data_IF_637130141838
#
_entry.id   IF_637130141838
#
_cell.length_a   1.000
_cell.length_b   1.000
_cell.length_c   1.000
_cell.angle_alpha   90.00
_cell.angle_beta   90.00
_cell.angle_gamma   90.00
#
_symmetry.space_group_name_H-M   'P 1'
#
loop_
_entity.id
_entity.type
_entity.pdbx_description
1 polymer ?
#
# COMPACT_ATOMS: atom_id res chain seq x y z
N UNK A 1 1.34 1.65 52.12
CA UNK A 1 1.40 0.09 52.81
C UNK A 1 -0.09 -0.29 51.96
N UNK A 2 0.12 -1.70 51.11
CA UNK A 2 -0.70 -2.25 50.30
C UNK A 2 -1.05 -2.01 48.95
N UNK A 3 0.14 -2.54 48.23
CA UNK A 3 -0.20 -3.53 47.16
C UNK A 3 -1.44 -4.92 46.45
N UNK A 4 -1.47 -5.14 45.41
CA UNK A 4 -1.80 -6.57 44.77
C UNK A 4 -3.53 -6.52 44.86
N UNK A 5 -3.54 -6.76 43.24
CA UNK A 5 -3.71 -7.43 42.49
C UNK A 5 -4.06 -7.39 40.93
N UNK A 6 -3.36 -6.98 40.44
CA UNK A 6 -3.53 -7.24 38.65
C UNK A 6 -2.96 -8.43 37.89
N UNK A 7 -3.09 -9.61 37.76
CA UNK A 7 -2.27 -10.44 36.94
C UNK A 7 -3.48 -11.68 37.01
N UNK A 8 -4.91 -11.47 36.76
CA UNK A 8 -5.64 -12.86 36.29
C UNK A 8 -5.94 -12.76 35.50
N UNK A 9 -5.85 -12.20 34.31
CA UNK A 9 -6.34 -12.23 33.13
C UNK A 9 -4.94 -12.28 31.72
N UNK A 10 -3.60 -12.34 32.35
CA UNK A 10 -2.69 -12.81 31.03
C UNK A 10 -2.57 -13.94 31.06
N UNK A 11 -2.78 -14.70 31.81
CA UNK A 11 -2.19 -16.31 32.04
C UNK A 11 -3.15 -17.25 31.09
N UNK A 12 -4.40 -17.26 31.55
CA UNK A 12 -5.59 -17.82 30.38
C UNK A 12 -5.37 -17.78 28.94
N UNK A 13 -4.68 -16.81 28.52
CA UNK A 13 -4.25 -16.24 26.66
C UNK A 13 -3.10 -17.39 26.35
N UNK A 14 -1.71 -17.34 27.47
CA UNK A 14 -0.89 -18.11 27.12
C UNK A 14 -0.98 -19.42 26.87
N UNK A 15 -1.31 -20.38 28.15
CA UNK A 15 -1.91 -21.46 28.31
C UNK A 15 -2.57 -22.39 27.26
N UNK A 16 -3.52 -21.80 26.36
CA UNK A 16 -4.40 -22.59 25.31
C UNK A 16 -3.73 -22.40 24.54
N UNK A 17 -2.68 -21.64 24.15
CA UNK A 17 -1.68 -21.81 23.08
C UNK A 17 -0.33 -22.34 22.88
N UNK A 18 0.19 -22.54 23.88
CA UNK A 18 1.22 -23.55 23.70
C UNK A 18 1.14 -25.17 24.35
N UNK A 19 -0.32 -25.25 24.54
CA UNK A 19 -0.53 -26.64 25.15
C UNK A 19 -1.12 -27.48 23.25
N UNK A 20 -1.10 -26.43 22.24
CA UNK A 20 -1.35 -26.70 20.82
C UNK A 20 0.25 -27.14 20.28
N UNK A 21 1.50 -26.59 20.33
CA UNK A 21 2.47 -26.95 19.39
C UNK A 21 3.47 -27.93 20.51
N UNK A 22 3.05 -28.94 20.66
CA UNK A 22 4.25 -30.27 21.11
C UNK A 22 3.38 -31.24 21.60
N UNK A 23 3.39 -32.02 20.32
CA UNK A 23 3.40 -33.25 20.23
C UNK A 23 4.63 -34.21 19.58
N UNK A 24 5.36 -35.14 19.94
CA UNK A 24 6.32 -35.51 18.62
C UNK A 24 6.09 -36.51 17.98
N UNK A 25 6.34 -36.48 16.60
CA UNK A 25 5.92 -37.60 15.58
C UNK A 25 6.81 -38.97 16.30
N UNK A 26 6.08 -40.51 16.24
CA UNK A 26 5.76 -41.11 16.91
C UNK A 26 5.48 -42.23 15.88
N UNK A 27 5.66 -42.88 14.61
CA UNK A 27 5.60 -43.70 13.48
C UNK A 27 4.86 -44.97 14.44
N UNK A 28 3.45 -45.83 13.88
CA UNK A 28 3.48 -46.97 14.40
C UNK A 28 2.23 -47.80 12.86
N UNK A 29 3.05 -48.70 12.30
CA UNK A 29 2.65 -49.55 11.31
C UNK A 29 1.05 -49.57 11.13
N UNK A 30 0.15 -50.30 10.03
CA UNK A 30 -1.21 -50.26 10.28
C UNK A 30 -1.19 -52.32 9.69
N UNK A 31 -1.86 -52.74 10.53
CA UNK A 31 -2.11 -54.41 10.52
C UNK A 31 -3.50 -54.31 10.70
N UNK A 32 -4.10 -55.26 10.05
CA UNK A 32 -5.05 -56.68 10.44
C UNK A 32 -6.41 -56.12 10.47
N UNK A 33 -7.40 -56.59 10.10
CA UNK A 33 -8.67 -57.27 9.76
C UNK A 33 -9.69 -57.11 11.09
N UNK A 34 -10.65 -57.17 11.27
CA UNK A 34 -11.64 -57.90 10.04
C UNK A 34 -12.87 -57.84 10.70
N UNK A 35 -14.11 -58.14 9.83
CA UNK A 35 -15.62 -58.55 10.61
C UNK A 35 -16.48 -57.55 11.32
N UNK A 36 -17.78 -57.46 11.38
CA UNK A 36 -18.20 -57.93 10.41
C UNK A 36 -20.11 -57.72 11.09
N UNK A 37 -21.47 -57.65 10.36
CA UNK A 37 -21.85 -58.05 8.93
C UNK A 37 -23.11 -57.87 8.79
N UNK A 38 -24.19 -58.26 7.55
CA UNK A 38 -25.57 -58.10 7.84
C UNK A 38 -26.45 -56.87 7.68
N UNK A 39 -27.57 -56.99 6.98
CA UNK A 39 -28.84 -57.91 6.33
C UNK A 39 -28.91 -57.39 5.24
N UNK A 40 -29.19 -57.57 3.91
CA UNK A 40 -30.40 -57.66 2.73
C UNK A 40 -31.87 -56.80 3.20
N UNK A 41 -32.01 -56.43 1.68
CA UNK A 41 -32.59 -56.52 0.43
C UNK A 41 -32.71 -56.09 -0.62
N UNK A 42 -32.41 -56.47 -1.91
CA UNK A 42 -33.32 -57.63 -2.98
C UNK A 42 -34.22 -56.62 -3.80
N UNK A 43 -34.30 -57.05 -5.04
CA UNK A 43 -34.07 -57.30 -5.98
C UNK A 43 -34.90 -56.57 -7.27
N UNK A 44 -34.33 -57.08 -8.65
CA UNK A 44 -35.45 -57.21 -10.06
C UNK A 44 -34.47 -57.01 -11.45
N UNK A 45 -34.05 -57.97 -11.85
CA UNK A 45 -33.99 -58.10 -13.44
C UNK A 45 -33.55 -57.46 -14.63
N UNK A 46 -32.71 -57.61 -15.13
CA UNK A 46 -32.70 -58.02 -16.45
C UNK A 46 -33.02 -56.53 -18.08
N UNK A 47 -31.84 -56.79 -18.43
CA UNK A 47 -31.68 -57.29 -20.38
C UNK A 47 -31.06 -56.35 -21.20
N UNK A 48 -29.86 -56.99 -21.67
CA UNK A 48 -29.37 -56.73 -22.89
C UNK A 48 -29.17 -55.33 -23.88
N UNK A 49 -27.86 -55.57 -24.32
CA UNK A 49 -27.22 -55.67 -25.94
C UNK A 49 -26.79 -53.70 -26.44
N UNK A 50 -26.03 -53.53 -26.08
CA UNK A 50 -25.22 -52.51 -27.64
C UNK A 50 -26.02 -52.04 -28.42
N UNK A 51 -25.66 -50.84 -28.97
CA UNK A 51 -24.94 -50.13 -29.84
C UNK A 51 -24.81 -48.79 -29.75
N UNK A 52 -23.34 -48.26 -30.89
CA UNK A 52 -23.11 -46.94 -30.75
C UNK A 52 -24.14 -45.86 -31.24
N UNK A 53 -23.66 -44.73 -30.53
CA UNK A 53 -23.48 -43.34 -30.99
C UNK A 53 -22.88 -42.37 -30.62
N UNK A 54 -21.77 -41.95 -31.24
CA UNK A 54 -21.46 -40.74 -31.02
C UNK A 54 -22.18 -39.46 -30.79
N UNK A 55 -22.33 -38.84 -29.54
CA UNK A 55 -22.77 -37.42 -28.94
C UNK A 55 -23.20 -37.06 -27.73
N UNK A 56 -22.51 -36.71 -26.85
CA UNK A 56 -22.29 -36.59 -25.34
C UNK A 56 -21.22 -35.91 -24.59
N UNK A 57 -20.56 -35.24 -24.99
CA UNK A 57 -19.35 -34.87 -23.92
C UNK A 57 -20.42 -33.19 -23.93
N UNK A 58 -21.50 -33.01 -23.18
CA UNK A 58 -21.82 -31.57 -23.37
C UNK A 58 -23.05 -31.87 -22.42
N UNK A 59 -23.10 -32.10 -21.55
CA UNK A 59 -23.71 -32.07 -20.10
C UNK A 59 -23.46 -32.73 -18.76
N UNK A 60 -22.54 -32.17 -18.48
CA UNK A 60 -22.03 -32.59 -16.82
C UNK A 60 -20.97 -31.52 -16.71
N UNK A 61 -21.42 -30.60 -16.22
CA UNK A 61 -20.06 -29.45 -15.43
C UNK A 61 -20.67 -28.18 -15.07
N UNK A 62 -22.49 -28.76 -14.75
CA UNK A 62 -22.81 -27.06 -14.47
C UNK A 62 -23.44 -27.85 -13.32
N UNK A 63 -23.31 -28.07 -12.58
CA UNK A 63 -23.68 -28.10 -10.75
C UNK A 63 -22.74 -28.87 -9.84
N UNK A 64 -21.49 -28.31 -9.48
CA UNK A 64 -20.91 -28.37 -8.21
C UNK A 64 -20.46 -26.82 -8.06
N UNK A 65 -21.26 -25.47 -8.27
CA UNK A 65 -20.46 -24.47 -7.07
C UNK A 65 -21.24 -25.27 -5.48
N UNK A 66 -20.59 -26.14 -4.83
CA UNK A 66 -20.67 -26.25 -3.49
C UNK A 66 -19.90 -25.23 -2.73
N UNK A 67 -20.67 -24.50 -2.16
CA UNK A 67 -20.52 -23.24 -1.39
C UNK A 67 -19.59 -24.09 0.09
N UNK A 68 -18.73 -23.80 0.03
CA UNK A 68 -17.58 -24.28 0.41
C UNK A 68 -17.73 -23.99 2.07
N UNK A 69 -18.36 -24.75 2.90
CA UNK A 69 -18.79 -24.56 4.24
C UNK A 69 -17.50 -23.90 5.26
N UNK A 70 -17.08 -22.98 5.76
CA UNK A 70 -15.60 -22.51 6.18
C UNK A 70 -15.30 -23.84 7.41
N UNK A 71 -14.25 -24.45 7.65
CA UNK A 71 -13.87 -25.30 8.63
C UNK A 71 -14.16 -24.73 9.80
N UNK A 72 -14.40 -25.99 10.68
CA UNK A 72 -14.30 -25.42 12.54
C UNK A 72 -13.60 -24.48 12.95
N UNK A 73 -12.25 -24.51 12.72
CA UNK A 73 -11.28 -23.60 13.00
C UNK A 73 -11.15 -21.90 12.42
N UNK A 74 -12.18 -21.53 11.63
CA UNK A 74 -12.52 -20.98 10.65
C UNK A 74 -13.91 -20.27 11.19
N UNK A 75 -14.90 -21.09 11.38
CA UNK A 75 -16.21 -20.50 12.23
C UNK A 75 -15.54 -19.79 13.73
N UNK A 76 -14.34 -20.50 14.36
CA UNK A 76 -14.44 -20.27 15.79
C UNK A 76 -13.25 -19.08 15.61
N UNK A 77 -12.74 -18.62 14.81
CA UNK A 77 -12.04 -17.94 14.71
C UNK A 77 -13.05 -16.22 14.26
N UNK A 78 -13.73 -16.64 13.49
CA UNK A 78 -14.87 -15.29 13.38
C UNK A 78 -15.69 -15.30 14.12
N UNK A 79 -16.41 -16.46 15.17
CA UNK A 79 -17.03 -16.27 16.69
C UNK A 79 -16.51 -15.41 17.49
N UNK A 80 -14.74 -15.92 17.53
CA UNK A 80 -14.12 -14.88 18.68
C UNK A 80 -14.07 -13.89 18.52
N UNK A 81 -13.72 -13.41 16.88
CA UNK A 81 -13.55 -11.96 16.29
C UNK A 81 -15.11 -11.11 16.44
N UNK A 82 -15.93 -11.87 16.53
CA UNK A 82 -17.61 -10.94 16.62
C UNK A 82 -17.71 -10.46 17.90
N UNK A 83 -17.41 -11.62 18.95
CA UNK A 83 -17.24 -11.58 20.49
C UNK A 83 -16.65 -10.37 21.07
N UNK A 84 -15.28 -10.48 20.15
CA UNK A 84 -14.41 -8.89 20.51
C UNK A 84 -14.86 -7.70 20.11
N UNK A 85 -15.35 -7.74 19.10
CA UNK A 85 -16.06 -6.49 18.71
C UNK A 85 -17.01 -5.82 19.44
N UNK A 86 -18.46 -7.05 19.62
CA UNK A 86 -19.29 -6.72 20.86
C UNK A 86 -18.52 -5.80 21.78
N UNK A 87 -17.55 -6.68 23.11
CA UNK A 87 -16.74 -6.42 24.27
C UNK A 87 -16.22 -5.04 23.73
N UNK A 88 -15.56 -4.48 22.45
CA UNK A 88 -15.26 -3.65 22.54
C UNK A 88 -16.18 -2.57 22.60
N UNK A 89 -17.47 -2.62 21.93
CA UNK A 89 -17.89 -1.46 21.46
C UNK A 89 -18.98 -1.47 22.39
N UNK A 90 -19.02 -2.38 24.13
CA UNK A 90 -19.67 -2.26 25.18
C UNK A 90 -19.11 -1.38 26.31
N UNK A 91 -17.44 -1.45 26.06
CA UNK A 91 -16.65 -1.07 26.89
C UNK A 91 -16.20 0.53 26.32
N UNK A 92 -15.87 0.81 25.14
CA UNK A 92 -16.10 1.67 24.56
C UNK A 92 -16.53 2.73 23.45
N UNK A 93 -16.88 4.35 23.83
CA UNK A 93 -17.83 5.05 23.31
C UNK A 93 -17.38 4.59 21.60
N UNK A 94 -18.12 5.49 20.93
CA UNK A 94 -18.08 5.74 19.54
C UNK A 94 -16.79 6.32 18.94
N UNK A 95 -16.53 7.23 19.81
CA UNK A 95 -15.13 7.60 19.01
C UNK A 95 -13.54 6.73 19.18
N UNK A 96 -14.07 5.41 19.47
CA UNK A 96 -12.95 4.67 19.57
C UNK A 96 -13.22 3.49 18.39
N UNK A 97 -14.44 3.15 18.38
CA UNK A 97 -14.85 1.99 17.35
C UNK A 97 -13.93 1.46 16.20
N UNK A 98 -13.48 2.63 15.72
CA UNK A 98 -12.46 2.62 14.55
C UNK A 98 -11.10 1.48 14.54
N UNK A 99 -10.64 0.97 16.15
CA UNK A 99 -9.47 0.14 16.91
C UNK A 99 -10.91 -1.01 16.94
N UNK A 100 -11.80 -1.16 16.77
CA UNK A 100 -12.09 -2.72 16.97
C UNK A 100 -11.08 -3.65 16.36
N UNK A 101 -10.96 -3.60 15.58
CA UNK A 101 -10.48 -4.68 14.42
C UNK A 101 -8.93 -5.01 15.12
N UNK A 102 -8.16 -3.71 15.39
CA UNK A 102 -6.83 -3.44 16.29
C UNK A 102 -6.93 -4.27 17.61
N UNK A 103 -7.59 -3.77 18.54
CA UNK A 103 -8.15 -4.32 19.82
C UNK A 103 -8.24 -5.81 19.70
N UNK A 104 -7.43 -6.81 20.93
CA UNK A 104 -6.79 -6.28 22.06
C UNK A 104 -5.52 -6.46 21.13
N UNK A 105 -5.48 -7.28 20.17
CA UNK A 105 -4.21 -8.07 19.39
C UNK A 105 -2.87 -6.54 19.05
N UNK A 106 -3.49 -5.21 18.89
CA UNK A 106 -2.07 -4.02 18.27
C UNK A 106 -1.87 -3.49 19.70
N UNK A 107 -0.78 -3.43 19.62
CA UNK A 107 -0.23 -2.41 20.49
C UNK A 107 0.63 -1.47 19.65
N UNK A 108 0.53 0.27 19.40
CA UNK A 108 0.99 0.53 19.02
C UNK A 108 2.04 1.90 20.06
N UNK A 109 3.14 1.71 19.80
CA UNK A 109 4.15 3.06 20.64
C UNK A 109 4.10 4.38 19.47
N UNK A 110 4.00 5.52 19.88
CA UNK A 110 4.49 6.50 19.11
C UNK A 110 5.96 7.30 19.91
N UNK A 111 6.59 8.34 19.19
CA UNK A 111 7.71 8.89 19.62
C UNK A 111 7.13 10.15 20.37
N UNK A 112 7.96 11.01 20.91
CA UNK A 112 7.53 12.31 21.45
C UNK A 112 6.72 13.43 20.42
N UNK A 113 7.10 13.07 19.40
CA UNK A 113 6.37 13.99 17.99
C UNK A 113 4.68 13.04 17.53
N UNK A 114 4.56 12.29 18.36
CA UNK A 114 3.27 11.19 18.08
C UNK A 114 3.29 10.65 16.81
N UNK A 115 4.94 10.26 15.98
CA UNK A 115 5.14 9.09 15.26
C UNK A 115 5.20 7.87 15.94
N UNK A 116 4.37 6.85 15.19
CA UNK A 116 4.65 5.25 14.95
C UNK A 116 5.83 5.19 14.87
N UNK A 117 6.67 4.69 16.06
CA UNK A 117 8.18 3.85 16.15
C UNK A 117 7.76 2.85 16.48
N UNK A 118 6.67 2.08 17.10
CA UNK A 118 6.54 0.71 17.12
C UNK A 118 5.63 -0.16 16.87
N UNK A 119 5.56 -1.35 16.35
CA UNK A 119 4.14 -1.53 16.42
C UNK A 119 4.00 -3.31 16.52
N UNK A 120 3.29 -3.67 17.51
CA UNK A 120 3.23 -5.23 18.11
C UNK A 120 2.01 -5.57 17.59
N UNK A 121 1.80 -6.33 16.65
CA UNK A 121 0.72 -7.42 16.36
C UNK A 121 0.82 -8.84 17.05
N UNK A 122 -0.32 -9.45 17.93
CA UNK A 122 -0.47 -10.41 18.88
C UNK A 122 0.90 -11.22 19.46
N UNK A 123 1.92 -9.89 19.84
CA UNK A 123 2.50 -9.78 21.18
C UNK A 123 3.97 -9.77 20.01
N UNK A 124 3.96 -10.20 18.70
CA UNK A 124 5.48 -9.98 17.93
C UNK A 124 5.66 -8.64 17.17
N UNK A 125 6.98 -8.36 17.63
CA UNK A 125 6.95 -6.64 16.97
C UNK A 125 6.96 -6.91 15.48
N UNK A 126 6.68 -6.26 14.76
CA UNK A 126 6.85 -5.86 13.23
C UNK A 126 7.68 -4.32 12.81
N UNK A 127 9.01 -5.29 12.05
CA UNK A 127 9.82 -4.12 11.72
C UNK A 127 9.45 -3.41 11.02
N UNK A 128 9.50 -1.69 11.07
CA UNK A 128 9.05 -0.47 10.13
C UNK A 128 9.96 -0.01 9.66
N UNK A 129 9.84 0.72 8.46
CA UNK A 129 11.13 1.19 8.09
C UNK A 129 10.93 2.40 8.83
N UNK A 130 12.46 3.37 8.68
CA UNK A 130 12.83 4.64 9.66
C UNK A 130 12.49 6.26 8.74
N UNK A 131 11.46 6.62 9.24
CA UNK A 131 11.44 8.20 8.93
C UNK A 131 12.95 8.42 7.83
N UNK A 132 14.12 8.89 8.86
CA UNK A 132 15.38 8.98 8.35
C UNK A 132 16.32 7.86 7.21
N UNK A 133 15.55 6.85 6.73
CA UNK A 133 15.53 6.50 5.46
C UNK A 133 14.75 6.48 4.32
N UNK A 134 13.90 7.31 4.64
CA UNK A 134 13.07 7.78 3.47
C UNK A 134 13.41 8.86 3.03
N UNK A 135 13.16 10.19 3.86
CA UNK A 135 13.42 11.42 3.43
C UNK A 135 14.97 11.70 3.01
N UNK A 136 15.32 12.09 1.78
CA UNK A 136 15.93 12.63 0.79
C UNK A 136 15.32 13.18 0.10
N UNK A 137 16.09 14.60 -0.39
CA UNK A 137 15.54 15.51 -1.64
C UNK A 137 15.70 15.24 -2.48
N UNK A 138 14.10 14.16 -3.44
CA UNK A 138 14.49 13.39 -4.70
C UNK A 138 14.40 14.51 -5.97
N UNK A 139 15.47 14.45 -6.28
CA UNK A 139 15.36 15.12 -7.29
C UNK A 139 15.14 14.70 -9.13
N UNK A 140 14.25 13.93 -8.79
CA UNK A 140 14.06 12.89 -9.97
C UNK A 140 12.31 12.77 -10.07
N UNK A 141 11.70 12.54 -10.65
CA UNK A 141 10.25 12.50 -10.72
C UNK A 141 9.76 11.32 -9.91
N UNK A 142 8.97 11.45 -9.27
CA UNK A 142 7.69 10.57 -9.15
C UNK A 142 6.50 9.61 -10.17
N UNK A 143 6.34 8.68 -10.39
CA UNK A 143 5.45 8.27 -11.30
C UNK A 143 4.53 7.26 -10.49
N UNK A 144 2.94 7.83 -10.08
CA UNK A 144 2.05 6.88 -9.11
C UNK A 144 1.26 6.47 -9.92
N UNK A 145 1.16 4.86 -10.00
CA UNK A 145 0.96 4.46 -10.51
C UNK A 145 -0.77 3.73 -10.36
N UNK A 146 -1.55 4.18 -10.42
CA UNK A 146 -2.86 3.16 -9.74
C UNK A 146 -3.43 2.23 -11.18
N UNK A 147 -5.29 2.21 -11.41
CA UNK A 147 -5.77 1.20 -11.66
C UNK A 147 -6.30 1.22 -12.85
N UNK A 148 -6.88 2.60 -13.38
CA UNK A 148 -7.63 2.64 -14.62
C UNK A 148 -7.47 1.99 -15.41
N UNK A 149 -8.15 2.18 -16.62
CA UNK A 149 -7.93 1.60 -17.58
C UNK A 149 -6.90 1.71 -18.55
N UNK A 150 -6.59 3.22 -18.38
CA UNK A 150 -5.81 3.62 -19.26
C UNK A 150 -4.12 3.51 -19.31
N UNK A 151 -3.74 2.67 -18.22
CA UNK A 151 -2.76 2.04 -18.14
C UNK A 151 -2.41 1.27 -19.46
N UNK A 152 -3.03 0.88 -20.14
CA UNK A 152 -3.09 0.27 -21.09
C UNK A 152 -2.56 0.94 -22.56
N UNK A 153 -2.63 2.05 -22.31
CA UNK A 153 -2.31 3.20 -23.40
C UNK A 153 -1.23 3.40 -23.63
N UNK A 154 -0.34 3.15 -22.95
CA UNK A 154 0.92 3.62 -21.94
C UNK A 154 1.65 2.29 -22.56
N UNK A 155 3.27 2.98 -23.51
CA UNK A 155 3.91 2.17 -23.43
C UNK A 155 5.16 2.42 -22.23
N UNK A 156 4.84 1.39 -21.42
CA UNK A 156 6.11 1.04 -20.09
C UNK A 156 7.20 0.98 -20.31
N UNK A 157 7.63 0.33 -21.34
CA UNK A 157 9.06 0.30 -21.97
C UNK A 157 9.54 1.24 -22.50
N UNK A 158 9.29 2.16 -23.30
CA UNK A 158 9.58 3.70 -23.58
C UNK A 158 9.31 4.77 -22.62
N UNK A 159 9.12 4.27 -21.25
CA UNK A 159 8.69 5.60 -20.70
C UNK A 159 9.41 5.69 -19.49
N UNK A 160 10.80 6.19 -19.34
CA UNK A 160 11.74 6.05 -18.37
C UNK A 160 11.30 6.50 -17.27
N UNK A 161 10.83 5.49 -15.99
CA UNK A 161 10.71 6.41 -14.73
C UNK A 161 11.40 5.64 -13.72
N UNK A 162 12.42 6.77 -13.35
CA UNK A 162 13.05 6.45 -11.77
C UNK A 162 12.76 6.27 -10.60
N UNK A 163 11.54 6.90 -9.64
CA UNK A 163 10.95 6.39 -8.98
C UNK A 163 9.18 6.24 -8.85
N UNK A 164 8.62 5.25 -8.86
CA UNK A 164 7.72 4.42 -9.10
C UNK A 164 6.78 4.22 -7.84
N UNK A 165 5.99 4.31 -7.44
CA UNK A 165 4.58 4.36 -6.57
C UNK A 165 3.56 3.62 -6.96
N UNK A 166 3.46 2.76 -6.57
CA UNK A 166 2.16 1.84 -6.90
C UNK A 166 0.97 1.66 -5.59
N UNK A 167 -0.16 1.69 -6.27
CA UNK A 167 -1.68 1.64 -5.64
C UNK A 167 -2.05 0.43 -5.75
N UNK A 168 -3.06 -0.27 -4.46
CA UNK A 168 -3.33 -1.35 -4.91
C UNK A 168 -2.97 -2.28 -6.01
N UNK A 169 -4.14 -2.39 -6.59
CA UNK A 169 -3.66 -3.50 -8.52
C UNK A 169 -2.58 -3.31 -9.17
N UNK A 170 -2.28 -1.95 -9.25
CA UNK A 170 -1.28 -1.51 -10.04
C UNK A 170 0.50 -2.48 -10.21
N UNK A 171 0.52 -3.34 -9.28
CA UNK A 171 1.30 -4.70 -9.17
C UNK A 171 1.04 -5.27 -10.26
N UNK A 172 -0.10 -5.64 -10.92
CA UNK A 172 -0.58 -6.54 -12.05
C UNK A 172 0.03 -5.94 -13.11
N UNK A 173 0.84 -4.57 -13.31
CA UNK A 173 1.50 -3.95 -14.22
C UNK A 173 2.89 -4.37 -15.26
N UNK A 174 3.60 -5.22 -13.50
CA UNK A 174 4.59 -5.65 -13.82
C UNK A 174 5.02 -7.20 -14.75
N UNK A 175 3.44 -7.83 -14.86
CA UNK A 175 3.46 -8.75 -16.06
C UNK A 175 3.61 -8.49 -17.27
N UNK A 176 3.44 -7.06 -17.28
CA UNK A 176 3.70 -6.87 -18.64
C UNK A 176 4.41 -5.69 -19.19
N UNK A 177 5.09 -5.17 -18.05
CA UNK A 177 6.46 -4.10 -18.31
C UNK A 177 7.15 -4.21 -17.19
N UNK A 178 8.97 -3.54 -17.62
CA UNK A 178 9.69 -4.43 -16.66
C UNK A 178 9.62 -3.08 -15.59
N UNK A 179 8.66 -2.91 -15.27
CA UNK A 179 8.27 -1.79 -13.72
C UNK A 179 8.83 -2.23 -12.36
N UNK A 180 9.97 -1.43 -11.96
CA UNK A 180 10.61 -1.61 -10.71
C UNK A 180 9.93 -0.50 -9.28
N UNK A 181 8.83 -0.90 -8.78
CA UNK A 181 8.22 0.19 -7.51
C UNK A 181 8.76 0.20 -6.13
N UNK A 182 9.49 0.96 -6.18
CA UNK A 182 9.99 1.58 -4.89
C UNK A 182 9.09 1.59 -3.86
N UNK A 183 8.02 2.48 -3.78
CA UNK A 183 6.91 3.02 -3.32
C UNK A 183 5.94 2.26 -3.50
N UNK A 184 5.12 1.96 -2.26
CA UNK A 184 3.80 1.26 -2.48
C UNK A 184 2.66 1.35 -1.49
N UNK A 185 1.34 2.14 -1.71
CA UNK A 185 0.06 1.93 -1.28
C UNK A 185 -0.84 1.68 -0.97
N UNK A 186 -1.24 0.96 0.73
CA UNK A 186 -2.44 0.11 0.35
C UNK A 186 -3.23 0.44 1.89
N UNK A 187 -3.99 0.91 1.31
CA UNK A 187 -5.04 1.72 2.56
C UNK A 187 -6.46 0.91 2.79
N UNK A 188 -6.99 -0.18 1.85
CA UNK A 188 -8.28 -0.95 1.44
C UNK A 188 -8.00 -1.97 2.27
N UNK A 189 -8.50 -2.36 3.41
CA UNK A 189 -8.37 -3.55 3.62
C UNK A 189 -8.82 -4.95 3.32
N UNK A 190 -10.52 -4.21 2.38
CA UNK A 190 -11.04 -4.80 1.28
C UNK A 190 -10.20 -5.33 0.46
N UNK A 191 -9.66 -4.51 -0.30
CA UNK A 191 -8.45 -5.20 -1.12
C UNK A 191 -7.60 -6.34 -0.73
N UNK A 192 -7.11 -6.33 0.13
CA UNK A 192 -6.23 -7.33 0.51
C UNK A 192 -6.77 -8.39 0.57
N UNK A 193 -8.08 -8.76 1.58
CA UNK A 193 -9.20 -9.53 1.44
C UNK A 193 -9.72 -9.92 0.14
N UNK A 194 -10.00 -9.22 -0.85
CA UNK A 194 -10.60 -9.96 -2.08
C UNK A 194 -9.78 -10.30 -3.58
N UNK A 195 -8.30 -9.39 -3.09
CA UNK A 195 -7.37 -10.29 -4.24
C UNK A 195 -5.92 -10.59 -3.38
N UNK A 196 -6.10 -11.36 -2.65
CA UNK A 196 -4.80 -12.26 -1.97
C UNK A 196 -3.93 -12.28 -2.84
N UNK A 197 -3.86 -12.49 -4.19
CA UNK A 197 -2.86 -12.82 -5.30
C UNK A 197 -2.36 -11.42 -5.29
N UNK A 198 -2.57 -10.31 -5.73
CA UNK A 198 -1.91 -9.11 -6.02
C UNK A 198 -1.14 -8.31 -4.48
N UNK A 199 -1.67 -8.88 -3.43
CA UNK A 199 -1.30 -8.01 -2.07
C UNK A 199 -0.10 -9.24 -2.02
N UNK A 200 0.14 -10.33 -1.58
CA UNK A 200 0.83 -11.36 -2.18
C UNK A 200 2.17 -10.31 -2.82
N UNK A 201 1.85 -10.53 -3.49
CA UNK A 201 2.88 -9.95 -4.82
C UNK A 201 3.36 -8.89 -4.33
N UNK A 202 2.39 -8.39 -4.08
CA UNK A 202 3.07 -6.43 -3.29
C UNK A 202 4.18 -7.09 -1.92
N UNK A 203 3.81 -7.51 -1.24
CA UNK A 203 4.59 -8.15 -0.02
C UNK A 203 5.67 -8.39 -0.21
N UNK A 204 5.58 -9.53 -1.51
CA UNK A 204 6.86 -9.99 -1.40
C UNK A 204 8.28 -9.32 -2.00
N UNK A 205 7.76 -8.12 -2.80
CA UNK A 205 8.68 -7.38 -3.37
C UNK A 205 9.49 -6.05 -2.15
N UNK A 206 11.02 -5.93 -2.73
CA UNK A 206 11.95 -5.14 -2.10
C UNK A 206 11.17 -3.56 -2.55
N UNK A 207 10.46 -3.19 -1.59
CA UNK A 207 9.69 -1.79 -1.84
C UNK A 207 9.63 -1.20 0.02
N UNK A 208 9.19 -0.10 -0.51
CA UNK A 208 8.55 0.82 1.19
C UNK A 208 6.39 0.52 0.87
N UNK A 209 5.98 -0.11 1.74
CA UNK A 209 4.96 -0.56 1.31
C UNK A 209 3.78 0.39 2.77
N UNK A 210 3.84 1.60 2.44
CA UNK A 210 2.63 2.61 2.82
C UNK A 210 1.19 2.15 3.17
N UNK A 211 0.99 1.76 4.69
CA UNK A 211 -0.20 0.96 4.83
C UNK A 211 -0.54 1.67 6.62
N UNK A 212 -2.68 1.45 6.56
CA UNK A 212 -2.69 2.01 7.72
C UNK A 212 -2.37 0.35 9.03
N UNK A 213 -2.57 0.69 10.08
CA UNK A 213 -2.17 -0.10 11.39
C UNK A 213 -3.08 -1.32 11.06
N UNK A 214 -4.40 -1.31 10.31
CA UNK A 214 -5.79 -2.39 10.30
C UNK A 214 -5.20 -2.73 8.82
N UNK A 215 -4.59 -2.23 8.03
CA UNK A 215 -4.25 -2.80 6.81
C UNK A 215 -2.62 -4.27 7.09
N UNK A 216 -2.20 -3.22 7.66
CA UNK A 216 -1.20 -4.23 8.27
C UNK A 216 -1.28 -5.34 8.70
N UNK A 217 -2.17 -5.13 9.86
CA UNK A 217 -2.76 -6.25 10.26
C UNK A 217 -3.44 -7.56 9.53
N UNK A 218 -4.35 -7.15 8.56
CA UNK A 218 -4.67 -7.56 7.84
C UNK A 218 -4.09 -8.92 6.70
N UNK A 219 -3.04 -8.10 6.90
CA UNK A 219 -1.66 -8.84 5.47
C UNK A 219 -1.29 -9.59 6.72
N UNK A 220 -0.96 -9.23 7.66
CA UNK A 220 -0.02 -9.80 8.83
C UNK A 220 -1.01 -11.37 9.55
N UNK A 221 -2.32 -11.53 9.18
CA UNK A 221 -3.39 -11.96 9.25
C UNK A 221 -3.26 -13.28 8.16
N UNK A 222 -3.06 -12.71 7.16
CA UNK A 222 -3.24 -13.53 5.55
C UNK A 222 -2.03 -14.33 5.12
N UNK A 223 -1.09 -13.95 5.74
CA UNK A 223 0.55 -14.13 4.73
C UNK A 223 1.44 -14.40 6.22
N UNK A 224 2.43 -15.49 5.98
CA UNK A 224 3.51 -15.96 7.05
C UNK A 224 4.74 -14.76 6.88
N UNK A 225 5.11 -14.73 8.21
CA UNK A 225 6.46 -13.60 8.32
C UNK A 225 7.33 -13.61 7.13
N UNK A 226 7.64 -14.93 6.05
CA UNK A 226 8.12 -15.11 5.38
C UNK A 226 7.84 -14.65 3.82
N UNK A 227 6.38 -14.24 3.76
CA UNK A 227 6.03 -13.92 2.47
C UNK A 227 6.43 -12.01 2.18
N UNK A 228 7.05 -11.72 3.66
CA UNK A 228 7.33 -10.58 3.57
C UNK A 228 8.80 -10.07 3.26
N UNK A 229 9.00 -9.41 1.50
CA UNK A 229 10.07 -8.97 1.50
C UNK A 229 10.28 -7.59 1.06
N UNK A 230 9.13 -6.65 1.54
CA UNK A 230 8.85 -5.42 1.32
C UNK A 230 9.22 -4.70 3.03
N UNK A 231 9.69 -3.53 3.21
CA UNK A 231 9.25 -3.09 4.40
C UNK A 231 7.96 -2.32 4.36
N UNK A 232 7.32 -1.80 5.62
CA UNK A 232 6.33 -0.97 6.15
C UNK A 232 6.92 -0.14 6.62
N UNK A 233 6.12 0.77 6.01
CA UNK A 233 5.66 2.23 6.47
C UNK A 233 4.07 2.45 7.29
N UNK A 234 4.20 2.56 8.98
CA UNK A 234 2.45 3.09 9.16
C UNK A 234 2.05 4.45 8.82
N UNK A 235 0.89 4.46 8.83
CA UNK A 235 0.37 6.04 8.46
C UNK A 235 -0.91 6.12 9.14
N UNK A 236 -1.56 6.62 9.42
CA UNK A 236 -2.96 6.94 10.13
C UNK A 236 -3.70 7.94 9.66
N UNK A 237 -4.85 7.60 9.47
CA UNK A 237 -5.68 8.40 9.05
C UNK A 237 -6.31 9.75 10.02
N UNK A 238 -5.63 10.73 9.53
CA UNK A 238 -5.64 12.19 10.48
C UNK A 238 -6.69 12.10 11.68
N UNK A 239 -8.20 11.39 10.86
CA UNK A 239 -9.41 11.94 12.08
C UNK A 239 -9.16 10.26 12.98
N UNK A 240 -8.53 9.14 12.59
CA UNK A 240 -8.51 8.27 13.13
C UNK A 240 -7.30 7.33 13.53
N UNK A 241 -6.84 7.83 14.25
CA UNK A 241 -5.40 7.34 14.52
C UNK A 241 -5.51 6.15 14.92
N UNK A 242 -4.62 4.86 15.18
CA UNK A 242 -4.61 3.95 15.37
C UNK A 242 -4.60 4.00 17.10
N UNK A 243 -5.44 3.09 17.89
CA UNK A 243 -5.21 3.56 19.40
C UNK A 243 -5.74 4.68 20.05
N UNK A 244 -6.23 5.14 19.17
CA UNK A 244 -6.49 6.55 19.59
C UNK A 244 -7.94 7.14 19.87
N UNK A 245 -8.57 7.91 19.99
CA UNK A 245 -9.91 8.53 20.18
C UNK A 245 -9.84 9.10 18.69
N UNK A 246 -10.82 8.91 18.00
CA UNK A 246 -11.14 9.75 16.61
C UNK A 246 -11.05 11.35 17.12
N UNK A 247 -10.76 12.28 16.05
CA UNK A 247 -10.47 13.67 16.27
C UNK A 247 -11.39 14.53 15.49
N UNK A 248 -11.96 15.62 15.84
CA UNK A 248 -12.83 16.37 15.27
C UNK A 248 -11.83 17.04 14.30
N UNK A 249 -12.26 18.23 13.14
CA UNK A 249 -11.85 18.96 12.40
C UNK A 249 -11.03 20.03 13.11
N UNK A 250 -11.72 20.46 14.31
CA UNK A 250 -11.02 21.89 14.99
C UNK A 250 -10.44 21.34 16.18
N UNK A 251 -10.14 20.53 16.85
CA UNK A 251 -9.24 19.55 17.68
C UNK A 251 -7.86 19.30 16.60
N UNK A 252 -8.10 19.19 15.45
CA UNK A 252 -6.86 18.81 14.82
C UNK A 252 -6.69 20.33 14.03
N UNK A 253 -7.31 21.07 14.06
CA UNK A 253 -6.34 22.36 13.91
C UNK A 253 -5.95 23.13 14.59
N UNK A 254 -6.53 23.19 15.88
CA UNK A 254 -6.01 23.48 16.84
C UNK A 254 -4.47 22.82 17.46
N UNK A 255 -4.10 21.79 16.73
CA UNK A 255 -2.84 20.98 16.95
C UNK A 255 -1.68 21.79 16.21
N UNK A 256 -0.97 22.35 16.91
CA UNK A 256 0.42 23.32 16.19
C UNK A 256 1.18 22.46 15.14
N UNK A 257 0.91 21.20 15.63
CA UNK A 257 2.05 20.40 14.73
C UNK A 257 0.68 20.06 13.59
N UNK A 258 -0.05 19.69 13.29
CA UNK A 258 -1.03 19.40 12.32
C UNK A 258 -1.79 20.93 11.60
N UNK A 259 -1.48 21.71 12.33
CA UNK A 259 -1.92 23.16 11.14
C UNK A 259 -0.45 23.52 11.18
N UNK A 260 0.78 22.73 11.39
CA UNK A 260 2.18 23.65 10.69
C UNK A 260 2.20 22.15 9.19
N UNK A 261 1.45 21.34 9.23
CA UNK A 261 1.87 20.20 8.78
C UNK A 261 0.71 19.40 7.89
N UNK A 262 -0.29 20.10 7.30
CA UNK A 262 -1.65 19.93 6.76
C UNK A 262 -2.36 21.53 6.54
N UNK A 263 -3.00 21.56 5.55
CA UNK A 263 -3.60 22.42 5.02
C UNK A 263 -5.33 21.82 4.60
N UNK A 264 -6.48 22.17 5.63
CA UNK A 264 -7.02 22.13 5.28
C UNK A 264 -8.37 23.07 4.06
N UNK A 265 -9.29 21.80 3.83
CA UNK A 265 -10.12 22.74 2.94
C UNK A 265 -11.36 23.18 3.37
N UNK A 266 -12.01 24.49 3.39
CA UNK A 266 -12.98 24.75 4.36
C UNK A 266 -12.72 25.10 5.77
N UNK A 267 -13.63 26.07 6.55
CA UNK A 267 -13.48 26.00 7.78
C UNK A 267 -13.89 24.81 8.54
N UNK A 268 -14.54 23.99 8.23
CA UNK A 268 -15.55 22.98 9.04
C UNK A 268 -15.37 21.82 8.38
N UNK A 269 -14.67 22.11 6.99
CA UNK A 269 -14.56 20.84 6.34
C UNK A 269 -13.66 19.67 7.07
N UNK A 270 -13.99 18.62 6.18
CA UNK A 270 -13.37 17.05 6.72
C UNK A 270 -11.89 17.01 5.53
N UNK A 271 -12.09 17.92 4.17
CA UNK A 271 -11.01 18.05 3.09
C UNK A 271 -9.71 18.49 3.69
N UNK A 272 -8.93 17.86 3.60
CA UNK A 272 -7.90 18.77 3.02
C UNK A 272 -6.50 17.41 2.52
N UNK A 273 -4.92 18.45 2.45
CA UNK A 273 -4.36 17.91 2.17
C UNK A 273 -3.00 17.83 3.54
N UNK A 274 -2.35 16.36 3.33
CA UNK A 274 -1.20 16.49 4.43
C UNK A 274 -0.16 16.39 3.80
N UNK A 275 0.88 16.93 4.59
CA UNK A 275 2.26 17.53 3.84
C UNK A 275 3.19 16.48 5.44
N UNK A 276 2.68 15.90 5.93
CA UNK A 276 3.14 15.34 6.80
C UNK A 276 2.73 14.18 7.32
N UNK A 277 3.16 12.93 6.29
CA UNK A 277 1.78 12.02 6.93
C UNK A 277 2.13 11.08 8.29
N UNK A 278 3.30 11.80 9.22
CA UNK A 278 3.24 11.14 10.66
C UNK A 278 1.99 11.65 11.65
N UNK A 279 1.82 12.77 11.18
CA UNK A 279 0.65 13.47 11.54
C UNK A 279 -0.90 13.25 11.06
N UNK A 280 -0.79 12.38 9.91
CA UNK A 280 -2.04 11.71 9.33
C UNK A 280 -2.56 12.29 8.26
N UNK A 281 -3.08 11.22 7.61
CA UNK A 281 -3.85 11.26 5.75
C UNK A 281 -5.03 11.89 5.63
N UNK A 282 -5.11 12.59 4.69
CA UNK A 282 -6.74 12.71 4.35
C UNK A 282 -7.02 11.72 3.42
N UNK A 283 -7.69 11.13 3.53
CA UNK A 283 -8.29 9.81 3.14
C UNK A 283 -9.04 10.65 1.18
N UNK A 284 -9.73 11.28 0.90
CA UNK A 284 -9.69 11.80 -0.14
C UNK A 284 -10.86 11.13 -1.10
N UNK A 285 -11.37 9.52 -0.66
CA UNK A 285 -11.97 8.81 -1.27
C UNK A 285 -11.06 8.22 -2.24
N UNK A 286 -9.75 7.76 -2.48
CA UNK A 286 -9.42 6.73 -3.41
C UNK A 286 -7.56 6.79 -2.94
N UNK A 287 -6.74 5.58 -3.24
CA UNK A 287 -5.77 5.44 -2.70
C UNK A 287 -4.51 6.07 -3.43
N UNK A 288 -4.78 6.44 -4.93
CA UNK A 288 -4.36 7.61 -5.21
C UNK A 288 -3.75 8.91 -5.03
N UNK A 289 -5.29 9.59 -4.05
CA UNK A 289 -5.10 10.94 -3.54
C UNK A 289 -4.40 10.83 -1.96
N UNK A 290 -4.10 9.61 -1.42
CA UNK A 290 -2.87 9.21 -0.37
C UNK A 290 -1.72 8.98 -0.43
N UNK A 291 -1.39 8.29 -2.06
CA UNK A 291 -0.11 8.54 -2.51
C UNK A 291 0.13 9.39 -2.80
N UNK A 292 -0.33 10.40 -3.57
CA UNK A 292 0.13 11.99 -3.81
C UNK A 292 0.77 12.53 -2.31
N UNK A 293 -0.28 12.27 -0.97
CA UNK A 293 0.34 12.97 -0.01
C UNK A 293 1.78 12.46 0.66
N UNK A 294 1.72 10.64 0.11
CA UNK A 294 3.28 10.03 0.45
C UNK A 294 4.03 10.71 -0.70
N UNK A 295 4.13 10.82 -1.56
CA UNK A 295 4.84 10.95 -2.53
C UNK A 295 5.51 12.72 -2.16
N UNK A 296 4.39 13.87 -1.85
CA UNK A 296 4.85 15.31 -1.26
C UNK A 296 5.38 15.05 -0.27
N UNK A 297 5.02 13.98 0.86
CA UNK A 297 6.29 14.45 1.92
C UNK A 297 7.39 13.01 1.91
N UNK A 298 7.53 12.27 1.37
CA UNK A 298 8.63 12.03 0.89
C UNK A 298 10.13 13.33 -0.17
N UNK A 299 9.35 13.90 -0.51
CA UNK A 299 10.10 15.13 -0.94
C UNK A 299 10.13 15.15 -2.60
N UNK A 300 9.21 14.84 -3.47
CA UNK A 300 8.95 14.79 -4.92
C UNK A 300 8.14 16.33 -4.91
N UNK A 301 8.70 16.95 -6.02
CA UNK A 301 8.37 18.10 -6.68
C UNK A 301 7.66 18.06 -8.19
N UNK A 302 8.06 16.53 -8.23
CA UNK A 302 7.77 16.93 -9.97
C UNK A 302 7.08 15.16 -10.27
N UNK A 303 5.87 14.99 -9.92
CA UNK A 303 4.91 13.80 -10.15
C UNK A 303 4.05 13.22 -11.27
N UNK A 304 3.98 12.39 -11.84
CA UNK A 304 3.10 11.80 -13.07
C UNK A 304 1.84 10.54 -12.49
N UNK A 305 0.56 11.17 -12.81
CA UNK A 305 -0.38 10.21 -12.28
C UNK A 305 -0.84 9.80 -13.67
N UNK A 306 -0.83 8.05 -13.13
CA UNK A 306 -0.90 6.84 -14.32
C UNK A 306 -2.24 6.08 -13.56
N UNK A 307 -3.37 5.70 -15.29
CA UNK A 307 -4.22 5.42 -14.42
C UNK A 307 -5.60 6.24 -13.32
N UNK A 308 -5.15 7.10 -13.00
CA UNK A 308 -6.33 8.21 -12.07
C UNK A 308 -7.72 8.30 -13.25
N UNK A 309 -7.84 7.69 -14.25
CA UNK A 309 -9.22 7.51 -14.58
C UNK A 309 -10.48 8.30 -14.17
N UNK A 310 -10.74 7.41 -13.07
CA UNK A 310 -12.17 7.89 -12.35
C UNK A 310 -13.90 8.13 -12.58
N UNK A 311 -13.31 7.55 -14.11
CA UNK A 311 -14.58 8.10 -14.95
C UNK A 311 -15.51 6.26 -15.07
N UNK A 312 -16.45 6.23 -14.83
CA UNK A 312 -17.58 5.19 -15.09
C UNK A 312 -16.70 4.68 -14.26
N UNK A 313 -16.62 3.88 -12.84
CA UNK A 313 -15.46 3.02 -12.36
C UNK A 313 -16.36 1.74 -11.97
N UNK A 314 -17.46 2.17 -11.57
CA UNK A 314 -17.91 0.75 -11.74
C UNK A 314 -18.50 0.05 -12.63
N UNK A 315 -18.54 0.62 -13.83
CA UNK A 315 -18.92 0.43 -15.47
C UNK A 315 -18.15 -0.36 -15.76
N UNK A 316 -16.84 0.47 -15.65
CA UNK A 316 -15.65 -0.25 -15.91
C UNK A 316 -13.99 -0.91 -15.21
N UNK A 317 -13.69 -1.89 -15.92
CA UNK A 317 -12.74 -2.74 -15.22
C UNK A 317 -11.94 -2.07 -15.23
N UNK A 318 -10.96 -2.52 -13.74
CA UNK A 318 -9.44 -1.84 -13.93
C UNK A 318 -8.30 -3.06 -14.55
N UNK A 319 -7.44 -1.95 -15.21
CA UNK A 319 -6.60 -2.54 -16.55
C UNK A 319 -6.06 -4.26 -16.07
N UNK A 320 -6.37 -4.58 -15.18
CA UNK A 320 -6.18 -6.01 -14.25
C UNK A 320 -7.34 -6.66 -14.25
N UNK A 321 -8.63 -6.53 -14.40
CA UNK A 321 -9.46 -6.74 -14.23
C UNK A 321 -10.57 -7.36 -15.52
N UNK A 322 -11.49 -8.01 -15.48
CA UNK A 322 -12.68 -8.27 -16.74
C UNK A 322 -13.80 -7.85 -16.45
N UNK A 323 -14.71 -7.49 -17.08
CA UNK A 323 -16.15 -7.09 -16.83
C UNK A 323 -17.04 -8.67 -15.27
N UNK A 324 -16.53 -9.43 -15.41
CA UNK A 324 -16.86 -10.91 -14.89
C UNK A 324 -16.27 -10.77 -13.73
N UNK A 325 -14.88 -10.29 -12.84
CA UNK A 325 -13.91 -10.38 -12.21
C UNK A 325 -13.93 -9.09 -11.09
N UNK A 326 -14.48 -7.70 -12.05
CA UNK A 326 -14.49 -6.40 -11.14
C UNK A 326 -14.58 -6.67 -10.45
N UNK A 327 -13.92 -5.54 -8.70
CA UNK A 327 -14.53 -5.73 -7.81
C UNK A 327 -15.44 -4.48 -7.44
N UNK A 328 -16.54 -4.34 -6.48
CA UNK A 328 -17.37 -3.83 -6.19
C UNK A 328 -16.21 -2.51 -5.85
N UNK A 329 -16.89 -1.16 -6.29
CA UNK A 329 -15.91 0.77 -6.14
C UNK A 329 -17.14 1.79 -5.53
N UNK A 330 -16.65 2.37 -4.87
CA UNK A 330 -17.59 3.73 -4.32
C UNK A 330 -17.01 4.87 -4.78
N UNK A 331 -16.23 4.83 -6.09
CA UNK A 331 -15.30 5.75 -6.75
C UNK A 331 -16.48 7.19 -7.21
N UNK A 332 -17.74 6.19 -8.15
CA UNK A 332 -18.67 7.30 -8.81
C UNK A 332 -19.19 8.40 -7.47
N UNK A 333 -20.08 7.39 -6.72
CA UNK A 333 -20.65 8.06 -5.70
C UNK A 333 -20.24 8.89 -4.93
N UNK A 334 -18.66 8.69 -4.60
CA UNK A 334 -17.85 9.66 -3.88
C UNK A 334 -16.97 10.91 -5.12
N UNK A 335 -17.24 10.40 -6.26
CA UNK A 335 -16.55 11.19 -6.83
C UNK A 335 -17.21 13.10 -6.74
N UNK A 336 -18.17 13.33 -7.04
CA UNK A 336 -18.15 14.97 -6.87
C UNK A 336 -18.42 15.65 -5.41
N UNK A 337 -18.48 14.58 -3.99
CA UNK A 337 -18.60 15.22 -2.54
C UNK A 337 -17.18 15.24 -2.38
N UNK A 338 -16.44 14.10 -2.58
CA UNK A 338 -15.46 13.78 -1.67
C UNK A 338 -13.93 13.84 -2.77
N UNK A 339 -13.73 12.91 -3.88
CA UNK A 339 -12.92 12.30 -4.46
C UNK A 339 -12.38 14.12 -5.42
N UNK A 340 -13.42 14.62 -6.44
CA UNK A 340 -12.73 15.91 -6.84
C UNK A 340 -12.58 16.90 -6.46
N UNK A 341 -13.43 17.20 -5.00
CA UNK A 341 -12.79 18.08 -4.42
C UNK A 341 -11.63 18.52 -3.58
N UNK A 342 -10.94 16.83 -3.10
CA UNK A 342 -10.20 16.93 -2.54
C UNK A 342 -8.84 16.98 -3.39
N UNK A 343 -8.93 17.21 -4.65
CA UNK A 343 -7.36 16.96 -5.61
C UNK A 343 -8.11 18.31 -6.08
N UNK A 344 -8.61 18.89 -6.30
CA UNK A 344 -8.85 20.11 -6.76
C UNK A 344 -8.47 21.05 -5.90
N UNK A 345 -8.60 20.78 -4.16
CA UNK A 345 -7.65 21.57 -2.84
C UNK A 345 -6.56 21.61 -2.96
N UNK A 346 -5.83 19.76 -3.48
CA UNK A 346 -4.81 19.41 -3.28
C UNK A 346 -4.22 20.26 -4.61
N UNK A 347 -4.33 20.11 -5.78
CA UNK A 347 -3.99 20.98 -7.06
C UNK A 347 -3.73 22.13 -6.62
N UNK A 348 -4.37 23.27 -5.90
CA UNK A 348 -4.41 24.29 -5.09
C UNK A 348 -3.30 24.51 -4.52
N UNK A 349 -2.91 23.87 -3.57
CA UNK A 349 -1.72 23.62 -2.41
C UNK A 349 -0.59 23.55 -2.56
N UNK A 350 -0.76 22.35 -3.92
CA UNK A 350 0.97 22.02 -4.28
C UNK A 350 1.37 22.88 -5.01
N UNK A 351 0.37 23.81 -6.18
CA UNK A 351 0.90 24.33 -6.79
C UNK A 351 1.55 26.01 -6.31
N UNK A 352 0.63 26.14 -5.27
CA UNK A 352 1.69 27.71 -4.05
C UNK A 352 2.73 27.09 -2.92
N UNK A 353 2.94 25.66 -3.42
CA UNK A 353 4.57 24.93 -3.48
C UNK A 353 5.39 24.89 -4.32
N UNK A 354 5.01 25.00 -5.11
CA UNK A 354 6.05 24.95 -6.75
C UNK A 354 6.14 23.14 -6.65
N UNK A 355 5.04 22.36 -6.38
CA UNK A 355 5.16 21.19 -7.08
C UNK A 355 4.03 20.93 -7.76
N UNK A 356 4.95 20.44 -9.15
CA UNK A 356 4.05 20.06 -10.17
C UNK A 356 3.25 18.88 -10.43
N UNK A 357 2.22 18.27 -10.81
CA UNK A 357 1.57 17.47 -10.48
C UNK A 357 0.57 17.25 -12.11
N UNK A 358 1.16 16.40 -13.09
CA UNK A 358 0.47 16.18 -14.07
C UNK A 358 -0.09 14.89 -14.21
N UNK A 359 -1.25 14.71 -14.98
CA UNK A 359 -1.65 13.36 -15.20
C UNK A 359 -1.79 12.66 -16.95
N UNK A 360 -1.34 11.52 -16.55
CA UNK A 360 -1.23 10.26 -18.26
C UNK A 360 -2.61 10.41 -18.87
N UNK A 361 -3.52 9.79 -17.48
CA UNK A 361 -5.06 9.81 -18.32
C UNK A 361 -5.64 10.62 -18.60
N UNK A 362 -5.52 10.63 -20.39
CA UNK A 362 -6.08 11.87 -21.15
C UNK A 362 -8.13 11.85 -21.06
N UNK A 363 -8.23 10.68 -20.76
CA UNK A 363 -10.18 10.50 -20.65
C UNK A 363 -10.44 10.45 -19.10
N UNK A 364 -9.48 10.73 -18.08
CA UNK A 364 -9.80 10.70 -16.76
C UNK A 364 -11.33 11.98 -16.33
N UNK A 365 -12.05 11.53 -15.49
CA UNK A 365 -12.75 12.23 -14.89
C UNK A 365 -12.28 13.41 -13.97
N UNK A 366 -10.83 13.85 -13.66
CA UNK A 366 -10.53 14.76 -13.07
C UNK A 366 -10.35 15.89 -14.25
N UNK A 367 -10.52 17.12 -14.16
CA UNK A 367 -10.30 18.41 -14.97
C UNK A 367 -9.03 18.80 -14.77
N UNK A 368 -8.89 19.34 -16.19
CA UNK A 368 -7.52 19.48 -16.52
C UNK A 368 -7.09 20.79 -15.76
N UNK A 369 -8.00 21.83 -15.71
CA UNK A 369 -7.50 22.55 -14.74
C UNK A 369 -7.07 22.01 -13.01
N UNK A 370 -7.79 21.14 -12.60
CA UNK A 370 -6.67 20.03 -11.56
C UNK A 370 -5.39 20.13 -11.68
N UNK A 371 -5.45 18.63 -12.77
CA UNK A 371 -4.13 18.63 -12.91
C UNK A 371 -3.54 18.73 -14.94
N UNK A 372 -3.10 19.03 -14.90
CA UNK A 372 -2.87 19.05 -16.69
C UNK A 372 -2.96 17.77 -17.22
N UNK A 373 -3.38 17.43 -18.17
CA UNK A 373 -3.29 15.96 -18.87
C UNK A 373 -2.45 16.29 -20.17
N UNK A 374 -1.39 15.19 -19.94
CA UNK A 374 0.21 15.61 -20.81
C UNK A 374 0.44 14.01 -21.53
N UNK A 375 0.59 13.69 -22.66
CA UNK A 375 0.56 12.70 -23.40
C UNK A 375 2.24 11.71 -22.99
N UNK A 376 2.23 10.75 -22.57
CA UNK A 376 3.48 10.14 -21.90
C UNK A 376 4.27 10.35 -22.72
N UNK A 377 4.61 10.34 -24.05
CA UNK A 377 5.52 10.76 -25.40
C UNK A 377 6.01 12.28 -25.43
N UNK A 378 5.52 13.33 -24.10
CA UNK A 378 5.85 14.23 -23.94
C UNK A 378 7.13 14.30 -22.96
N UNK A 379 6.86 12.99 -22.20
CA UNK A 379 7.74 12.65 -20.88
C UNK A 379 8.86 11.95 -21.36
N UNK A 380 9.05 11.45 -22.51
CA UNK A 380 10.08 10.89 -23.10
C UNK A 380 11.54 11.88 -23.78
N UNK A 381 10.49 12.68 -24.22
CA UNK A 381 11.15 13.97 -24.62
C UNK A 381 11.91 14.72 -23.23
N UNK A 382 11.27 15.14 -22.62
CA UNK A 382 11.80 15.73 -21.21
C UNK A 382 12.87 15.13 -20.34
N UNK A 383 12.84 13.43 -20.34
CA UNK A 383 13.93 13.01 -19.57
C UNK A 383 15.24 13.03 -20.25
N UNK A 384 15.17 13.21 -21.51
CA UNK A 384 16.35 13.11 -22.37
C UNK A 384 17.16 13.98 -22.33
N UNK A 385 16.75 15.14 -22.05
CA UNK A 385 17.09 16.70 -21.53
C UNK A 385 17.96 16.58 -20.11
N UNK A 386 17.66 15.83 -19.11
CA UNK A 386 18.19 15.28 -17.34
C UNK A 386 19.05 14.32 -17.91
N UNK A 387 19.64 14.29 -18.76
CA UNK A 387 21.09 13.21 -19.20
C UNK A 387 21.74 14.19 -19.76
N UNK A 388 21.91 14.93 -19.47
CA UNK A 388 23.33 15.72 -20.05
C UNK A 388 24.32 15.46 -19.09
N UNK A 389 25.59 14.46 -19.73
CA UNK A 389 26.60 13.61 -19.52
C UNK A 389 27.20 14.90 -18.33
N UNK A 390 27.82 14.40 -17.16
CA UNK A 390 29.45 14.75 -16.62
C UNK A 390 30.70 13.92 -17.41
N UNK A 391 30.53 14.93 -18.71
CA UNK A 391 31.61 14.93 -19.26
C UNK A 391 33.00 15.33 -18.99
N UNK A 392 33.32 14.98 -18.10
CA UNK A 392 35.07 14.90 -18.01
C UNK A 392 35.80 16.14 -18.62
N UNK A 393 36.43 16.88 -17.37
CA UNK A 393 37.21 18.12 -17.59
C UNK A 393 38.58 17.31 -18.04
N UNK A 394 38.99 16.89 -18.67
CA UNK A 394 40.35 15.78 -18.58
C UNK A 394 41.35 16.89 -17.73
N UNK A 395 41.84 16.50 -16.43
CA UNK A 395 42.74 17.27 -15.90
C UNK A 395 44.40 16.54 -16.85
N UNK A 396 44.98 17.37 -17.35
CA UNK A 396 45.98 17.63 -18.18
C UNK A 396 47.05 17.47 -17.38
N UNK A 397 47.63 16.23 -17.17
CA UNK A 397 48.97 15.72 -16.81
C UNK A 397 49.92 16.73 -17.43
N UNK A 398 51.03 17.26 -16.23
CA UNK A 398 52.07 17.79 -16.63
C UNK A 398 52.85 16.83 -15.39
N UNK A 399 53.63 16.26 -15.56
CA UNK A 399 54.54 15.29 -15.07
C UNK A 399 55.78 16.24 -15.12
N UNK A 400 56.57 16.27 -14.33
CA UNK A 400 58.12 15.80 -13.89
C UNK A 400 59.33 16.65 -14.83
N UNK A 401 60.09 17.43 -15.24
CA UNK A 401 61.51 17.45 -15.23
C UNK A 401 62.09 18.30 -14.23
N UNK A 402 63.12 18.03 -14.00
CA UNK A 402 64.01 18.84 -13.01
C UNK A 402 65.48 19.35 -13.76
N UNK A 403 65.72 20.96 -13.87
CA UNK A 403 67.34 20.52 -13.89
C UNK A 403 67.21 21.96 -13.44
N UNK A 404 68.38 22.22 -12.34
CA UNK A 404 69.10 22.96 -11.70
C UNK A 404 69.90 23.84 -12.41
N UNK A 405 70.13 25.02 -12.84
CA UNK A 405 71.36 25.60 -13.22
C UNK A 405 71.13 27.56 -13.30
N UNK A 406 71.61 27.88 -11.78
CA UNK A 406 72.55 29.04 -11.69
C UNK A 406 72.70 30.32 -12.69
N UNK A 407 72.38 31.28 -11.69
CA UNK A 407 73.29 33.16 -12.30
C UNK A 407 72.52 34.04 -13.13
N UNK A 408 72.25 34.85 -12.35
CA UNK A 408 72.98 36.07 -12.90
C UNK A 408 71.79 37.63 -13.58
N UNK A 409 71.86 38.20 -12.19
CA UNK A 409 71.75 39.96 -12.45
C UNK A 409 70.76 40.56 -13.47
N UNK A 410 69.68 41.28 -12.63
CA UNK A 410 69.55 42.92 -12.71
C UNK A 410 69.79 43.62 -14.27
N UNK A 411 69.54 44.64 -14.56
CA UNK A 411 68.48 45.28 -14.57
C UNK A 411 67.94 46.24 -15.44
N UNK A 412 66.34 47.17 -15.44
CA UNK A 412 66.10 48.39 -15.72
C UNK A 412 64.43 48.12 -15.78
N UNK A 413 64.15 49.32 -14.87
CA UNK A 413 64.10 50.90 -15.49
C UNK A 413 62.63 50.86 -16.22
N UNK A 414 61.82 51.33 -15.35
CA UNK A 414 61.43 52.81 -14.84
C UNK A 414 60.28 53.52 -15.46
N UNK A 415 58.88 53.79 -14.38
CA UNK A 415 58.19 54.75 -15.05
C UNK A 415 56.49 54.13 -14.90
N UNK A 416 55.92 55.04 -14.04
CA UNK A 416 55.63 56.00 -12.82
C UNK A 416 54.39 56.59 -13.10
N UNK A 417 53.35 56.78 -12.09
CA UNK A 417 51.96 57.69 -11.38
C UNK A 417 51.48 58.04 -12.93
N UNK A 418 49.87 57.78 -12.08
CA UNK A 418 49.50 58.36 -11.46
C UNK A 418 48.26 57.45 -10.35
#
# INVERSE_FOLDING_TARGET
MLSGTKSGWQNLYVDVMESTLHAPAGRFRIGGESRNSTTLAALVKHGKNQTRDMNGVRTARIHEMRTAQPDDLTRTTIMISTLLKLVYRLSHTAKWRHNERLWPHARIERDAMGVIERFTWRGRHVPLARRAELQRLRRLPCHIIASGPSIADIDYEALPMHHVMGVNGAIALADRAPVKFNFYCILDAGFVRQRPDLARRIVARDLVLFVTPVVLARLLEMFPSSAFGCRFYLVDDIFKRGMEAASTPEVLRANARVASSAAFAGERGRLGFSFDIDNGFFHGGTVAYFALQVATWLGFTEMYLHGVDLRDAAQTPRFYETMQTRAPTRLDAEFAGLIEPSFRHAAEVLRARGVRVENLSQVSALGEDIFEKVDWRSLRRRNLSLVVPDEAVPAMSAGSAAIEATLSARPTGTHGHA
#
